data_IF_548208507906
#
_entry.id   IF_548208507906
#
_cell.length_a   1.000
_cell.length_b   1.000
_cell.length_c   1.000
_cell.angle_alpha   90.00
_cell.angle_beta   90.00
_cell.angle_gamma   90.00
#
_symmetry.space_group_name_H-M   'P 1'
#
loop_
_entity.id
_entity.type
_entity.pdbx_description
1 polymer ?
#
# COMPACT_ATOMS: atom_id res chain seq x y z
N UNK A 1 0.10 -2.03 14.28
CA UNK A 1 1.33 -1.93 14.70
C UNK A 1 2.20 -1.04 14.61
N UNK A 2 3.81 -0.85 15.26
CA UNK A 2 4.60 0.13 15.11
C UNK A 2 5.44 -0.31 14.51
N UNK A 3 6.59 0.77 14.08
CA UNK A 3 7.39 0.63 12.73
C UNK A 3 8.60 1.13 14.01
N UNK A 4 9.79 0.35 14.17
CA UNK A 4 10.52 0.30 14.91
C UNK A 4 12.23 0.79 14.24
N UNK A 5 12.46 -0.85 13.07
CA UNK A 5 14.06 -0.18 12.69
C UNK A 5 13.66 -0.74 11.01
N UNK A 6 14.31 0.37 9.95
CA UNK A 6 14.30 -0.58 8.82
C UNK A 6 16.00 -0.48 7.95
N UNK A 7 16.58 -1.92 7.87
CA UNK A 7 17.80 -1.76 7.72
C UNK A 7 17.79 -1.96 5.87
N UNK A 8 18.39 -1.39 4.91
CA UNK A 8 18.27 -1.54 4.05
C UNK A 8 19.93 -1.38 3.57
N UNK A 9 20.60 -2.98 3.33
CA UNK A 9 21.92 -3.72 2.29
C UNK A 9 22.09 -3.33 1.34
N UNK A 10 23.33 -2.65 0.59
CA UNK A 10 23.77 -2.79 -0.83
C UNK A 10 22.41 -2.05 -1.85
N UNK A 11 21.58 -1.48 -1.09
CA UNK A 11 20.83 -0.37 -2.35
C UNK A 11 21.72 0.16 -3.32
N UNK A 12 21.11 0.14 -4.44
CA UNK A 12 22.25 0.58 -5.71
C UNK A 12 23.48 -0.02 -5.76
N UNK A 13 24.14 -1.17 -5.10
CA UNK A 13 25.22 -1.79 -4.74
C UNK A 13 26.14 -0.88 -4.36
N UNK A 14 25.44 0.13 -3.64
CA UNK A 14 26.82 0.69 -2.91
C UNK A 14 26.61 1.81 -1.54
N UNK A 15 25.02 1.48 -1.08
CA UNK A 15 24.63 2.28 0.15
C UNK A 15 23.65 1.29 0.94
N UNK A 16 24.03 1.47 2.33
CA UNK A 16 23.68 1.21 3.71
C UNK A 16 22.95 2.23 4.39
N UNK A 17 21.45 1.41 4.38
CA UNK A 17 20.74 2.60 5.47
C UNK A 17 20.08 1.78 6.29
N UNK A 18 20.42 2.55 7.70
CA UNK A 18 19.68 2.59 8.75
C UNK A 18 18.37 3.53 9.05
N UNK A 19 17.26 3.20 9.41
CA UNK A 19 16.63 4.16 9.58
C UNK A 19 15.74 3.54 10.65
N UNK A 20 15.73 4.30 12.27
CA UNK A 20 15.19 4.07 13.45
C UNK A 20 14.09 4.90 13.31
N UNK A 21 12.45 4.40 13.72
CA UNK A 21 11.34 5.18 13.81
C UNK A 21 11.06 5.34 14.95
N UNK A 22 11.09 6.73 15.30
CA UNK A 22 10.96 7.10 16.42
C UNK A 22 9.06 6.55 16.91
N UNK A 23 8.56 6.84 17.83
CA UNK A 23 6.93 6.38 18.83
C UNK A 23 6.05 7.66 18.01
N UNK A 24 5.91 8.80 17.72
CA UNK A 24 5.28 9.90 17.41
C UNK A 24 5.80 10.43 15.71
N UNK A 25 6.87 11.25 15.52
CA UNK A 25 7.09 11.67 14.22
C UNK A 25 8.37 11.26 13.72
N UNK A 26 8.87 11.47 12.65
CA UNK A 26 10.22 10.94 11.94
C UNK A 26 10.73 11.10 11.18
N UNK A 27 11.29 12.54 11.02
CA UNK A 27 11.59 12.87 9.99
C UNK A 27 13.36 12.62 9.50
N UNK A 28 12.69 11.88 7.92
CA UNK A 28 13.99 11.61 7.03
C UNK A 28 14.04 12.95 6.03
N UNK A 29 15.83 13.51 6.30
CA UNK A 29 16.52 14.59 5.65
C UNK A 29 17.81 14.22 5.41
N UNK A 30 18.01 15.31 4.56
CA UNK A 30 19.33 15.11 3.67
C UNK A 30 19.17 15.47 2.03
N UNK A 31 20.51 15.89 1.54
CA UNK A 31 20.38 16.50 0.03
C UNK A 31 19.72 15.66 -0.81
N UNK A 32 19.73 16.26 -2.14
CA UNK A 32 18.16 15.65 -3.10
C UNK A 32 19.56 14.53 -3.87
N UNK A 33 18.69 13.51 -4.14
CA UNK A 33 19.24 12.08 -4.64
C UNK A 33 20.01 11.48 -3.54
N UNK A 34 19.64 11.15 -2.22
CA UNK A 34 20.70 10.55 -1.04
C UNK A 34 19.28 9.31 -0.56
N UNK A 35 18.66 9.02 -1.33
CA UNK A 35 17.66 7.84 -1.49
C UNK A 35 16.62 8.21 -0.60
N UNK A 36 16.24 9.29 0.35
CA UNK A 36 14.84 9.41 0.73
C UNK A 36 13.34 9.04 0.88
N UNK A 37 12.97 9.41 -1.00
CA UNK A 37 12.40 8.54 -1.79
C UNK A 37 11.96 7.17 -1.16
N UNK A 38 13.35 6.46 -1.99
CA UNK A 38 13.57 5.20 -2.02
C UNK A 38 13.63 4.61 -0.73
N UNK A 39 13.67 4.95 0.24
CA UNK A 39 13.35 4.40 2.01
C UNK A 39 11.75 4.32 2.08
N UNK A 40 11.20 5.79 1.95
CA UNK A 40 9.83 5.79 1.94
C UNK A 40 8.95 4.85 0.56
N UNK A 41 9.55 4.39 -0.19
CA UNK A 41 8.99 3.74 -0.90
C UNK A 41 8.98 2.21 -0.66
N UNK A 42 10.67 2.28 0.07
CA UNK A 42 10.82 0.09 -0.16
C UNK A 42 9.80 0.37 1.55
N UNK A 43 9.65 1.50 2.53
CA UNK A 43 8.91 1.01 3.73
C UNK A 43 7.37 0.87 3.07
N UNK A 44 7.14 1.45 2.19
CA UNK A 44 5.53 1.48 1.92
C UNK A 44 5.52 0.27 0.83
N UNK A 45 5.92 -0.30 0.54
CA UNK A 45 6.05 -1.59 -0.73
C UNK A 45 6.28 -2.84 0.22
N UNK A 46 6.83 -2.43 1.49
CA UNK A 46 6.73 -3.60 2.88
C UNK A 46 5.23 -3.50 3.49
N UNK A 47 5.08 -2.30 4.15
CA UNK A 47 3.37 -2.07 4.71
C UNK A 47 1.97 -2.31 4.26
N UNK A 48 2.22 -1.99 2.92
CA UNK A 48 1.09 -2.56 1.92
C UNK A 48 0.96 -3.95 1.59
N UNK A 49 1.84 -4.91 1.46
CA UNK A 49 1.99 -6.42 1.22
C UNK A 49 2.76 -6.16 -0.39
N UNK A 50 2.96 -4.63 -1.28
CA UNK A 50 3.28 -4.87 -2.36
C UNK A 50 4.84 -5.00 -2.81
N UNK A 51 5.59 -6.48 -2.28
CA UNK A 51 6.92 -6.26 -1.74
C UNK A 51 7.25 -6.70 -3.70
N UNK A 52 6.48 -7.00 -4.55
CA UNK A 52 7.10 -7.11 -5.82
C UNK A 52 7.49 -5.83 -6.60
N UNK A 53 6.84 -4.20 -6.04
CA UNK A 53 7.44 -3.02 -6.58
C UNK A 53 8.99 -3.09 -5.83
N UNK A 54 9.39 -4.19 -4.74
CA UNK A 54 10.69 -4.50 -4.35
C UNK A 54 11.48 -4.74 -5.90
N UNK A 55 11.13 -5.37 -6.59
CA UNK A 55 11.69 -5.74 -8.20
C UNK A 55 12.92 -5.00 -8.72
N UNK A 56 12.29 -3.34 -8.82
CA UNK A 56 12.66 -2.64 -9.26
C UNK A 56 14.06 -1.87 -8.60
N UNK A 57 14.04 -2.18 -7.36
CA UNK A 57 15.07 -1.46 -6.75
C UNK A 57 16.51 -2.82 -6.72
N UNK A 58 18.02 -2.57 -6.96
CA UNK A 58 18.83 -3.74 -6.64
C UNK A 58 19.37 -3.35 -5.18
N UNK A 59 19.05 -4.43 -3.99
CA UNK A 59 19.58 -4.24 -3.30
C UNK A 59 20.00 -5.86 -2.91
N UNK A 60 20.75 -5.90 -1.53
CA UNK A 60 21.05 -7.30 -1.28
C UNK A 60 19.84 -7.84 -0.09
N UNK A 61 19.79 -6.88 1.19
CA UNK A 61 18.74 -7.18 2.12
C UNK A 61 18.21 -6.24 2.71
N UNK A 62 17.00 -6.26 2.91
CA UNK A 62 16.08 -5.29 3.84
C UNK A 62 15.63 -5.93 5.05
N UNK A 63 15.51 -5.23 6.19
CA UNK A 63 14.91 -6.00 7.19
C UNK A 63 14.14 -4.75 8.09
N UNK A 64 12.90 -5.05 8.02
CA UNK A 64 12.12 -3.98 8.72
C UNK A 64 11.65 -4.99 9.99
N UNK A 65 11.89 -4.03 11.39
CA UNK A 65 11.54 -4.27 12.74
C UNK A 65 10.05 -3.70 12.86
N UNK A 66 9.26 -4.18 13.23
CA UNK A 66 7.72 -4.16 14.28
C UNK A 66 7.87 -4.63 15.45
N UNK A 67 6.69 -4.05 15.90
CA UNK A 67 6.12 -4.49 17.32
C UNK A 67 4.54 -4.10 17.97
N UNK A 68 3.95 -4.98 18.71
CA UNK A 68 2.61 -4.43 18.91
C UNK A 68 2.86 -2.86 19.60
N UNK A 69 1.62 -2.15 18.95
CA UNK A 69 1.66 -1.04 19.80
C UNK A 69 1.50 -1.17 21.62
N UNK A 70 0.90 -2.23 21.78
CA UNK A 70 0.99 -2.50 23.23
C UNK A 70 1.70 -3.35 24.18
N UNK A 71 2.33 -3.80 23.60
CA UNK A 71 3.88 -4.57 24.10
C UNK A 71 4.77 -3.94 23.07
N UNK A 72 5.66 -3.36 22.97
CA UNK A 72 6.97 -2.73 22.28
C UNK A 72 8.30 -3.89 22.31
N UNK A 73 8.33 -4.46 23.45
CA UNK A 73 9.30 -5.51 24.23
C UNK A 73 9.19 -7.04 22.94
N UNK A 74 8.02 -7.04 22.51
CA UNK A 74 7.94 -8.13 21.45
C UNK A 74 8.35 -7.44 19.96
N UNK A 75 9.25 -7.81 19.58
CA UNK A 75 9.92 -7.39 18.04
C UNK A 75 9.91 -8.18 17.60
N UNK A 76 9.45 -8.25 16.05
CA UNK A 76 9.28 -9.10 15.27
C UNK A 76 9.68 -8.44 14.25
N UNK A 77 10.49 -9.42 13.13
CA UNK A 77 11.01 -8.72 11.72
C UNK A 77 10.31 -9.74 10.65
N UNK A 78 10.72 -8.54 9.46
CA UNK A 78 10.34 -9.13 8.30
C UNK A 78 11.73 -9.22 7.53
N UNK A 79 12.22 -10.29 6.91
CA UNK A 79 13.01 -10.18 6.67
C UNK A 79 13.66 -10.21 5.05
N UNK A 80 14.03 -9.04 3.79
CA UNK A 80 14.13 -9.82 2.38
C UNK A 80 15.16 -9.77 1.78
N UNK A 81 15.86 -11.11 1.28
CA UNK A 81 16.72 -11.03 0.60
C UNK A 81 16.40 -10.95 -0.98
N UNK A 82 16.92 -10.29 -1.62
CA UNK A 82 16.68 -10.13 -3.34
C UNK A 82 17.63 -11.54 -3.62
N UNK A 83 17.42 -12.31 -4.98
CA UNK A 83 18.14 -13.24 -5.23
C UNK A 83 18.21 -12.92 -7.19
N UNK A 84 17.42 -11.03 -7.53
CA UNK A 84 18.03 -11.10 -8.90
C UNK A 84 16.22 -11.40 -9.54
N UNK A 85 15.99 -12.78 -9.47
CA UNK A 85 14.80 -13.09 -10.45
C UNK A 85 13.88 -13.29 -9.27
N UNK A 86 14.21 -13.15 -7.92
CA UNK A 86 12.84 -13.90 -6.56
C UNK A 86 13.84 -13.25 -5.49
N UNK A 87 12.69 -12.79 -4.79
CA UNK A 87 12.41 -12.14 -3.02
C UNK A 87 12.35 -13.43 -2.34
N UNK A 88 13.45 -13.79 -1.31
CA UNK A 88 13.04 -14.59 -0.61
C UNK A 88 12.81 -13.50 1.27
N UNK A 89 11.31 -14.24 1.56
CA UNK A 89 10.89 -13.26 2.39
C UNK A 89 11.11 -14.50 3.14
N UNK A 90 11.07 -14.07 5.19
CA UNK A 90 10.55 -14.28 6.10
C UNK A 90 9.83 -13.15 6.86
N UNK A 91 9.29 -13.79 6.94
CA UNK A 91 7.99 -13.28 7.44
C UNK A 91 7.26 -13.97 8.67
N UNK A 92 7.26 -13.68 10.21
CA UNK A 92 6.42 -14.80 11.26
C UNK A 92 7.11 -16.24 11.08
N UNK A 93 8.25 -16.26 11.00
CA UNK A 93 8.76 -17.58 11.28
C UNK A 93 8.89 -18.17 9.81
N UNK A 94 7.89 -17.82 9.02
CA UNK A 94 7.75 -19.02 7.71
C UNK A 94 8.76 -18.33 6.32
N UNK A 95 8.79 -18.91 5.86
CA UNK A 95 9.41 -18.56 4.48
C UNK A 95 9.12 -18.59 3.61
N UNK A 96 8.63 -17.07 2.14
CA UNK A 96 8.01 -17.30 1.59
C UNK A 96 8.91 -16.79 0.32
N UNK A 97 8.51 -17.03 -0.97
CA UNK A 97 9.46 -17.14 -2.53
C UNK A 97 8.76 -16.32 -3.32
N UNK A 98 9.10 -15.28 -3.70
CA UNK A 98 8.37 -14.20 -4.82
C UNK A 98 9.27 -14.33 -5.95
N UNK A 99 8.53 -14.50 -7.09
CA UNK A 99 9.69 -14.93 -8.02
C UNK A 99 9.13 -13.43 -8.93
N UNK A 100 10.25 -12.65 -10.00
CA UNK A 100 9.61 -11.96 -10.67
C UNK A 100 9.66 -12.37 -11.91
N UNK A 101 8.40 -12.43 -12.01
CA UNK A 101 8.34 -12.70 -13.61
C UNK A 101 7.60 -12.04 -15.21
N UNK A 102 8.54 -12.58 -15.64
CA UNK A 102 8.67 -11.72 -17.26
C UNK A 102 7.33 -11.81 -17.58
N UNK A 103 6.99 -10.81 -18.09
CA UNK A 103 5.93 -10.02 -18.64
C UNK A 103 5.24 -10.87 -20.10
N UNK A 104 5.70 -12.08 -20.54
CA UNK A 104 5.73 -12.96 -21.41
C UNK A 104 4.78 -13.97 -22.02
N UNK A 105 3.75 -13.71 -20.95
CA UNK A 105 2.42 -14.96 -21.62
C UNK A 105 1.53 -14.77 -20.61
N UNK A 106 1.26 -14.78 -19.71
CA UNK A 106 -0.29 -14.40 -18.43
C UNK A 106 -0.67 -12.34 -18.47
N UNK A 107 0.25 -11.89 -18.71
CA UNK A 107 0.32 -10.20 -18.22
C UNK A 107 -0.43 -9.49 -19.28
N UNK A 108 -0.18 -10.19 -21.20
CA UNK A 108 -0.63 -9.82 -22.10
C UNK A 108 -1.92 -9.93 -22.26
N UNK A 109 -3.10 -10.75 -21.99
CA UNK A 109 -4.16 -10.82 -22.13
C UNK A 109 -4.71 -10.18 -21.12
N UNK A 110 -4.19 -9.41 -20.35
CA UNK A 110 -5.23 -8.50 -19.04
C UNK A 110 -4.74 -6.91 -19.46
N UNK A 111 -4.70 -5.86 -19.57
CA UNK A 111 -4.53 -4.46 -19.89
C UNK A 111 -3.37 -4.37 -18.95
N UNK A 112 -2.56 -3.52 -19.22
CA UNK A 112 -1.25 -2.87 -18.12
C UNK A 112 -1.66 -2.76 -17.49
N UNK A 113 -3.21 -2.13 -16.70
CA UNK A 113 -3.46 -1.63 -15.49
C UNK A 113 -2.69 -2.77 -14.14
N UNK A 114 -1.88 -1.43 -13.28
CA UNK A 114 -0.84 -1.75 -12.12
C UNK A 114 -1.96 -2.98 -11.39
N UNK A 115 -3.33 -2.38 -11.30
CA UNK A 115 -4.27 -3.71 -10.07
C UNK A 115 -4.33 -4.88 -10.82
N UNK A 116 -3.90 -5.23 -12.47
CA UNK A 116 -3.82 -6.64 -12.79
C UNK A 116 -2.65 -7.08 -12.21
N UNK A 117 -1.47 -6.34 -11.97
CA UNK A 117 -0.16 -6.78 -11.41
C UNK A 117 -0.65 -7.40 -9.64
N UNK A 118 -1.02 -6.20 -9.17
CA UNK A 118 -1.09 -6.13 -8.16
C UNK A 118 -2.13 -7.55 -7.16
N UNK A 119 -3.16 -7.66 -8.04
CA UNK A 119 -4.36 -9.10 -8.35
C UNK A 119 -3.49 -10.04 -8.29
N UNK A 120 -2.79 -10.23 -9.58
CA UNK A 120 -1.90 -11.05 -9.74
C UNK A 120 -1.39 -12.02 -8.87
N UNK A 121 -0.22 -10.82 -7.97
CA UNK A 121 0.74 -11.17 -7.06
C UNK A 121 0.29 -11.41 -5.02
N UNK A 122 -1.47 -10.85 -5.08
CA UNK A 122 -1.69 -10.93 -3.85
C UNK A 122 -2.91 -12.26 -4.33
N UNK A 123 -3.56 -13.08 -5.45
CA UNK A 123 -3.74 -14.18 -5.62
C UNK A 123 -3.11 -15.18 -5.62
N UNK A 124 -1.71 -15.22 -5.91
CA UNK A 124 -0.66 -16.27 -5.98
C UNK A 124 -0.15 -16.42 -4.30
N UNK A 125 0.31 -14.89 -3.93
CA UNK A 125 0.92 -15.36 -2.82
C UNK A 125 0.29 -14.98 -1.44
N UNK A 126 -0.56 -15.84 -0.82
CA UNK A 126 -1.32 -15.45 0.70
C UNK A 126 -0.37 -14.59 1.59
N UNK A 127 0.48 -14.77 1.59
CA UNK A 127 1.61 -14.28 2.80
C UNK A 127 1.75 -12.49 2.28
N UNK A 128 1.39 -12.35 0.95
CA UNK A 128 1.05 -10.67 1.19
C UNK A 128 -0.02 -10.08 1.42
N UNK A 129 -0.87 -10.87 1.50
CA UNK A 129 -2.29 -10.48 2.25
C UNK A 129 -2.04 -9.96 3.18
N UNK A 130 -1.64 -11.52 4.10
CA UNK A 130 -1.46 -11.53 5.26
C UNK A 130 -0.46 -10.38 6.09
N UNK A 131 0.84 -9.80 5.24
CA UNK A 131 1.54 -8.86 5.41
C UNK A 131 1.39 -7.72 5.70
N UNK A 132 -0.13 -7.70 4.59
CA UNK A 132 -0.57 -5.81 3.97
C UNK A 132 -1.55 -5.70 5.57
N UNK A 133 -2.34 -6.95 5.87
CA UNK A 133 -3.29 -6.96 6.49
C UNK A 133 -2.75 -6.92 8.22
N UNK A 134 -1.44 -7.25 8.48
CA UNK A 134 -0.73 -7.36 9.87
C UNK A 134 -0.49 -5.81 9.87
N UNK A 135 -0.20 -4.91 8.94
CA UNK A 135 0.27 -3.52 9.35
C UNK A 135 -1.14 -2.39 9.22
N UNK A 136 -2.32 -2.75 8.38
CA UNK A 136 -3.37 -2.16 8.04
C UNK A 136 -3.01 -0.58 8.18
N UNK A 137 -2.27 -0.20 7.81
CA UNK A 137 -2.19 1.60 7.99
C UNK A 137 -2.74 1.98 7.04
N UNK A 138 -3.54 3.12 6.84
CA UNK A 138 -4.10 4.17 5.90
C UNK A 138 -2.34 5.05 6.31
N UNK A 139 -1.95 4.63 4.82
CA UNK A 139 -1.15 5.47 4.32
C UNK A 139 -1.11 6.53 3.63
N UNK A 140 -0.94 7.91 3.81
CA UNK A 140 -0.66 9.05 3.39
C UNK A 140 0.32 9.44 2.76
N UNK A 141 0.08 9.36 1.38
CA UNK A 141 1.53 10.04 0.69
C UNK A 141 1.57 11.68 0.97
N UNK A 142 2.90 11.92 1.49
CA UNK A 142 2.80 13.59 1.46
C UNK A 142 4.03 14.03 0.40
N UNK A 143 3.85 13.63 -0.52
CA UNK A 143 4.56 14.08 -1.96
C UNK A 143 3.93 15.12 -2.49
N UNK A 144 4.50 16.20 -2.51
CA UNK A 144 3.81 17.73 -3.07
C UNK A 144 4.11 17.15 -4.97
N UNK A 145 4.61 15.97 -5.30
CA UNK A 145 4.02 15.87 -6.87
C UNK A 145 3.20 15.16 -7.32
N UNK A 146 2.47 15.30 -7.99
CA UNK A 146 1.58 14.59 -8.77
C UNK A 146 2.35 13.85 -9.78
N UNK A 147 3.65 13.61 -9.44
CA UNK A 147 3.85 12.71 -10.39
C UNK A 147 4.48 11.45 -10.01
N UNK A 148 3.88 10.13 -10.84
CA UNK A 148 4.27 8.59 -10.08
C UNK A 148 3.72 8.04 -9.06
N UNK A 149 2.45 8.40 -8.84
CA UNK A 149 1.47 7.52 -8.29
C UNK A 149 0.57 6.91 -9.93
N UNK A 150 1.02 5.36 -10.57
CA UNK A 150 0.29 5.03 -11.41
C UNK A 150 -0.95 3.92 -11.28
N UNK A 151 -1.30 4.79 -10.35
CA UNK A 151 -2.71 4.01 -10.04
C UNK A 151 -4.08 4.93 -10.82
N UNK A 152 -3.69 4.08 -12.35
CA UNK A 152 -4.64 4.78 -13.69
C UNK A 152 -5.90 4.45 -13.40
N UNK A 153 -6.58 4.04 -12.30
CA UNK A 153 -7.93 3.22 -12.19
C UNK A 153 -8.79 4.47 -11.61
N UNK A 154 -8.09 5.27 -11.05
CA UNK A 154 -9.01 6.90 -10.69
C UNK A 154 -8.91 7.96 -11.92
N UNK A 155 -8.49 7.75 -13.07
CA UNK A 155 -8.80 8.17 -14.07
C UNK A 155 -10.25 8.48 -14.72
N UNK A 156 -10.23 6.97 -14.45
CA UNK A 156 -11.83 6.34 -14.86
C UNK A 156 -12.96 6.76 -14.33
N UNK A 157 -12.64 6.84 -12.52
CA UNK A 157 -13.22 7.08 -11.56
C UNK A 157 -13.72 8.76 -11.24
N UNK A 158 -12.57 9.45 -11.43
CA UNK A 158 -12.89 11.13 -11.74
C UNK A 158 -14.06 11.73 -13.01
N UNK A 159 -13.69 10.38 -13.95
CA UNK A 159 -15.05 11.04 -15.50
C UNK A 159 -16.55 10.67 -14.87
N UNK A 160 -16.68 9.75 -13.85
CA UNK A 160 -17.86 9.31 -12.77
C UNK A 160 -18.13 10.38 -12.17
N UNK A 161 -17.01 11.22 -11.33
CA UNK A 161 -17.70 12.15 -10.51
C UNK A 161 -17.64 13.79 -11.48
N UNK A 162 -16.97 13.82 -12.64
CA UNK A 162 -17.21 14.46 -13.56
C UNK A 162 -18.48 15.10 -14.22
N UNK A 163 -19.44 13.27 -14.35
CA UNK A 163 -20.66 13.90 -14.89
C UNK A 163 -21.80 14.28 -14.04
N UNK A 164 -21.28 14.62 -12.37
CA UNK A 164 -22.26 15.07 -11.68
C UNK A 164 -22.20 16.28 -11.19
N UNK A 165 -20.96 17.17 -11.88
CA UNK A 165 -21.07 18.72 -11.67
C UNK A 165 -21.20 19.29 -12.82
N UNK A 166 -22.54 20.50 -12.64
CA UNK A 166 -22.75 20.83 -14.25
C UNK A 166 -21.48 21.96 -14.38
N UNK A 167 -21.42 21.70 -15.73
CA UNK A 167 -20.17 22.87 -16.10
C UNK A 167 -20.37 24.01 -16.02
N UNK A 168 -20.98 24.63 -15.53
CA UNK A 168 -21.34 26.28 -15.38
C UNK A 168 -20.21 26.44 -13.72
N UNK A 169 -19.46 25.27 -13.08
CA UNK A 169 -18.64 25.81 -11.84
C UNK A 169 -17.14 25.87 -12.62
N UNK A 170 -17.02 25.77 -13.65
CA UNK A 170 -15.89 25.58 -14.06
C UNK A 170 -15.20 26.71 -14.36
N UNK A 171 -15.72 28.17 -13.95
CA UNK A 171 -15.06 29.03 -14.38
C UNK A 171 -15.09 30.48 -13.07
N UNK A 172 -15.02 29.56 -11.87
CA UNK A 172 -14.82 30.73 -10.45
C UNK A 172 -13.74 30.23 -9.83
N UNK A 173 -12.72 29.40 -9.83
CA UNK A 173 -11.73 28.52 -8.80
C UNK A 173 -10.27 28.75 -8.94
N UNK A 174 -9.90 30.30 -8.50
CA UNK A 174 -8.22 30.15 -8.19
C UNK A 174 -7.96 29.33 -7.33
N UNK A 175 -6.63 29.11 -6.82
CA UNK A 175 -5.86 29.10 -5.62
C UNK A 175 -5.80 28.16 -4.39
N UNK A 176 -6.87 27.73 -4.71
CA UNK A 176 -7.13 26.42 -3.56
C UNK A 176 -7.62 25.01 -4.07
N UNK A 177 -5.86 24.44 -4.99
CA UNK A 177 -6.20 22.93 -5.15
C UNK A 177 -5.86 22.33 -4.23
N UNK A 178 -6.99 21.54 -3.80
CA UNK A 178 -6.33 20.52 -2.82
C UNK A 178 -5.46 19.42 -3.45
N UNK A 179 -4.34 18.86 -2.30
CA UNK A 179 -4.14 17.58 -3.09
C UNK A 179 -4.06 16.71 -4.13
N UNK A 180 -3.91 16.47 -5.29
CA UNK A 180 -4.69 15.26 -6.35
C UNK A 180 -4.50 14.10 -4.74
N UNK A 181 -3.28 13.72 -4.26
CA UNK A 181 -2.85 12.70 -2.92
C UNK A 181 -4.35 12.25 -1.61
N UNK A 182 -4.53 13.90 -1.61
CA UNK A 182 -5.68 13.73 -0.63
C UNK A 182 -7.02 13.40 -1.22
N UNK A 183 -7.57 13.84 -2.42
CA UNK A 183 -8.42 13.13 -2.93
C UNK A 183 -8.52 11.85 -3.24
N UNK A 184 -7.31 11.57 -3.61
CA UNK A 184 -7.58 9.70 -3.70
C UNK A 184 -7.92 9.42 -2.39
N UNK A 185 -7.28 9.50 -0.99
CA UNK A 185 -7.71 9.20 0.32
C UNK A 185 -9.06 9.23 0.39
N UNK A 186 -9.44 10.39 0.13
CA UNK A 186 -10.68 10.83 0.64
C UNK A 186 -11.64 9.96 0.26
N UNK A 187 -11.53 9.28 -1.37
CA UNK A 187 -12.06 8.69 -2.48
C UNK A 187 -11.92 7.47 -1.61
N UNK A 188 -11.23 6.79 -1.52
CA UNK A 188 -10.57 5.93 -0.32
C UNK A 188 -11.55 5.59 1.14
N UNK A 189 -11.64 6.36 2.08
CA UNK A 189 -12.47 6.72 2.91
C UNK A 189 -13.64 6.42 2.60
N UNK A 190 -14.01 7.29 1.81
CA UNK A 190 -15.60 7.15 1.08
C UNK A 190 -16.06 5.83 0.54
N UNK A 191 -15.30 4.85 0.32
CA UNK A 191 -15.59 3.85 -0.73
C UNK A 191 -15.66 3.05 0.23
N UNK A 192 -14.48 2.79 1.42
CA UNK A 192 -14.77 2.12 2.27
C UNK A 192 -16.18 1.80 3.58
N UNK A 193 -16.34 3.33 3.83
CA UNK A 193 -17.55 3.30 4.43
C UNK A 193 -18.67 3.34 3.92
N UNK A 194 -18.76 3.60 2.85
CA UNK A 194 -19.59 2.85 2.32
C UNK A 194 -20.32 1.55 1.62
N UNK A 195 -19.03 0.69 1.70
CA UNK A 195 -19.30 -0.73 1.52
C UNK A 195 -19.25 -1.17 2.88
N UNK A 196 -19.03 -1.12 4.23
CA UNK A 196 -18.98 -1.47 5.86
C UNK A 196 -20.72 -0.59 5.89
N UNK A 197 -21.04 0.47 5.50
CA UNK A 197 -22.47 1.26 5.71
C UNK A 197 -23.43 -0.08 5.30
N UNK A 198 -23.16 -0.49 3.86
CA UNK A 198 -24.14 -1.27 2.94
C UNK A 198 -24.10 -2.65 3.90
N UNK A 199 -23.08 -3.26 4.37
CA UNK A 199 -22.62 -4.76 5.00
C UNK A 199 -23.40 -4.34 6.31
N UNK A 200 -23.58 -3.28 6.86
CA UNK A 200 -24.42 -3.06 8.10
C UNK A 200 -26.16 -2.92 8.04
N UNK A 201 -26.36 -2.19 6.76
CA UNK A 201 -27.79 -2.25 6.49
C UNK A 201 -28.12 -3.89 5.82
N UNK A 202 -27.25 -5.02 5.48
CA UNK A 202 -27.70 -6.00 4.99
C UNK A 202 -27.83 -7.13 6.63
N UNK A 203 -26.78 -6.99 7.50
CA UNK A 203 -26.98 -7.62 8.52
C UNK A 203 -28.05 -7.01 9.02
N UNK A 204 -28.85 -6.23 9.37
CA UNK A 204 -29.89 -5.79 10.17
C UNK A 204 -31.47 -6.09 9.50
N UNK A 205 -31.21 -6.09 8.10
CA UNK A 205 -32.21 -6.54 7.42
C UNK A 205 -31.93 -8.30 7.75
N UNK A 206 -31.31 -8.60 7.45
CA UNK A 206 -31.14 -10.56 7.83
C UNK A 206 -31.79 -10.41 9.59
N UNK A 207 -31.19 -10.13 10.41
CA UNK A 207 -31.57 -9.80 11.40
C UNK A 207 -32.91 -9.38 11.88
N UNK A 208 -33.35 -8.31 11.67
CA UNK A 208 -35.13 -8.33 11.12
C UNK A 208 -36.11 -9.42 10.60
N UNK A 209 -35.51 -10.19 9.47
CA UNK A 209 -36.10 -10.72 9.11
C UNK A 209 -36.30 -12.08 10.22
N UNK A 210 -34.97 -12.58 10.55
CA UNK A 210 -34.97 -13.51 11.00
C UNK A 210 -35.52 -13.83 12.64
N UNK A 211 -36.07 -12.81 13.43
CA UNK A 211 -36.51 -12.57 14.26
C UNK A 211 -38.11 -12.43 13.71
N UNK A 212 -39.08 -11.74 12.71
CA UNK A 212 -40.00 -11.75 12.04
C UNK A 212 -40.47 -13.06 11.79
N UNK A 213 -39.69 -13.61 11.26
CA UNK A 213 -39.89 -14.97 10.82
C UNK A 213 -39.74 -16.10 12.57
N UNK A 214 -39.04 -15.96 13.51
CA UNK A 214 -39.12 -16.76 14.57
C UNK A 214 -40.30 -15.90 15.27
N UNK A 215 -41.00 -15.22 15.16
CA UNK A 215 -42.45 -14.85 15.92
C UNK A 215 -43.60 -15.43 14.93
N UNK A 216 -43.54 -16.11 14.06
CA UNK A 216 -44.56 -17.11 13.25
C UNK A 216 -44.18 -18.40 13.64
#
# INVERSE_FOLDING_TARGET
MKLIRLIVKRLHDSYDYTVDFNQDVTFIYGTNGCGKTTILNITEAIITGQLYKLFDYRFRQIELSYASSSNITDVEYIKIENKKAELLIEFKHQLCTIKLEDSSDEIQQTDRSVRNVARYYFSRYPALEELRDTFNYVYLPLNRSATMYDFNDEYYMIRRYRNRIPFAAEMHFGENKRDPAMLQIESLIWTSYSKISSSISKINDNFRNNILKSLL
#
